data_IF_479060193321
#
_entry.id   IF_479060193321
#
_cell.length_a   1.000
_cell.length_b   1.000
_cell.length_c   1.000
_cell.angle_alpha   90.00
_cell.angle_beta   90.00
_cell.angle_gamma   90.00
#
_symmetry.space_group_name_H-M   'P 1'
#
loop_
_entity.id
_entity.type
_entity.pdbx_description
1 polymer ?
#
# COMPACT_ATOMS: atom_id res chain seq x y z
N UNK A 1 61.07 -49.31 -0.23
CA UNK A 1 59.48 -49.33 0.66
C UNK A 1 58.08 -49.57 -0.22
N UNK A 2 57.99 -50.95 -0.18
CA UNK A 2 57.65 -51.91 0.84
C UNK A 2 57.16 -51.57 1.58
N UNK A 3 55.78 -51.81 2.02
CA UNK A 3 55.07 -53.01 2.32
C UNK A 3 53.92 -52.74 1.56
N UNK A 4 53.13 -53.83 0.33
CA UNK A 4 52.59 -55.40 0.39
C UNK A 4 51.77 -55.42 2.01
N UNK A 5 50.23 -56.08 1.29
CA UNK A 5 49.36 -56.76 1.42
C UNK A 5 48.54 -56.79 0.89
N UNK A 6 48.35 -58.48 -0.09
CA UNK A 6 48.52 -59.74 0.40
C UNK A 6 47.08 -60.33 0.85
N UNK A 7 46.58 -60.40 0.03
CA UNK A 7 45.70 -62.22 -0.77
C UNK A 7 44.11 -62.28 0.63
N UNK A 8 43.17 -62.97 -1.04
CA UNK A 8 43.29 -64.22 -1.24
C UNK A 8 42.21 -64.09 -2.46
N UNK A 9 42.19 -64.89 -3.42
CA UNK A 9 41.46 -65.71 -4.56
C UNK A 9 41.18 -66.93 -3.83
N UNK A 10 40.21 -67.36 -3.34
CA UNK A 10 39.69 -68.27 -4.03
C UNK A 10 37.96 -68.97 -5.05
N UNK A 11 38.47 -69.06 -6.10
CA UNK A 11 38.13 -70.02 -6.76
C UNK A 11 37.69 -71.43 -6.98
N UNK A 12 36.61 -71.80 -6.22
CA UNK A 12 36.18 -73.29 -6.64
C UNK A 12 34.88 -73.55 -7.66
N UNK A 13 35.17 -74.33 -8.57
CA UNK A 13 33.99 -74.68 -9.28
C UNK A 13 33.48 -75.70 -9.07
N UNK A 14 32.19 -75.92 -9.00
CA UNK A 14 31.38 -77.41 -8.84
C UNK A 14 30.07 -77.04 -8.89
N UNK A 15 29.58 -77.32 -10.52
CA UNK A 15 28.85 -78.09 -10.85
C UNK A 15 27.50 -78.30 -11.07
N UNK A 16 26.76 -78.19 -12.16
CA UNK A 16 25.78 -78.00 -12.59
C UNK A 16 24.79 -79.56 -11.90
N UNK A 17 23.43 -78.87 -11.00
CA UNK A 17 22.25 -80.13 -10.79
C UNK A 17 21.39 -79.04 -10.62
N UNK A 18 20.67 -79.60 -11.99
CA UNK A 18 18.93 -79.13 -12.42
C UNK A 18 18.18 -79.18 -11.57
N UNK A 19 17.66 -78.07 -11.37
CA UNK A 19 16.02 -77.85 -10.62
C UNK A 19 15.21 -77.28 -11.47
N UNK A 20 14.41 -77.73 -11.84
CA UNK A 20 13.12 -77.11 -13.29
C UNK A 20 12.37 -76.39 -11.77
N UNK A 21 13.08 -75.08 -11.99
CA UNK A 21 11.97 -74.06 -11.39
C UNK A 21 11.22 -73.67 -12.49
N UNK A 22 10.00 -74.10 -12.37
CA UNK A 22 8.87 -73.62 -13.71
C UNK A 22 8.76 -72.09 -13.47
N UNK A 23 8.71 -72.06 -14.62
CA UNK A 23 8.31 -70.57 -15.35
C UNK A 23 6.94 -70.21 -14.48
N UNK A 24 7.11 -69.04 -13.85
CA UNK A 24 5.85 -67.78 -12.79
C UNK A 24 6.07 -66.97 -13.88
N UNK A 25 5.76 -66.88 -15.03
CA UNK A 25 5.37 -65.77 -16.10
C UNK A 25 4.32 -64.92 -15.34
N UNK A 26 4.81 -63.96 -14.18
CA UNK A 26 3.77 -63.23 -13.38
C UNK A 26 3.75 -61.97 -14.87
N UNK A 27 2.18 -62.56 -15.71
CA UNK A 27 1.65 -62.00 -16.84
C UNK A 27 1.09 -60.79 -15.69
N UNK A 28 2.03 -59.81 -15.71
CA UNK A 28 1.40 -58.52 -15.88
C UNK A 28 0.27 -58.12 -16.55
N UNK A 29 -1.01 -58.47 -16.08
CA UNK A 29 -2.35 -58.35 -16.87
C UNK A 29 -2.40 -56.92 -16.84
N UNK A 30 -2.56 -56.39 -18.04
CA UNK A 30 -2.91 -55.03 -18.72
C UNK A 30 -4.09 -54.61 -17.38
N UNK A 31 -3.97 -53.41 -17.02
CA UNK A 31 -5.40 -53.19 -16.47
C UNK A 31 -6.70 -52.72 -17.06
N UNK A 32 -7.66 -53.68 -16.95
CA UNK A 32 -8.86 -53.67 -17.71
C UNK A 32 -8.89 -52.17 -18.00
N UNK A 33 -9.66 -51.74 -19.32
CA UNK A 33 -9.80 -50.66 -19.76
C UNK A 33 -10.87 -49.08 -18.38
N UNK A 34 -11.91 -50.37 -17.71
CA UNK A 34 -12.14 -50.11 -16.58
C UNK A 34 -11.79 -49.54 -15.25
N UNK A 35 -10.33 -50.44 -14.71
CA UNK A 35 -9.41 -50.24 -14.02
C UNK A 35 -8.48 -48.66 -14.24
N UNK A 36 -8.44 -48.83 -15.47
CA UNK A 36 -7.53 -47.58 -16.25
C UNK A 36 -8.88 -46.17 -16.09
N UNK A 37 -9.64 -45.98 -16.32
CA UNK A 37 -10.97 -44.93 -15.62
C UNK A 37 -11.01 -44.67 -14.47
N UNK A 38 -11.05 -45.70 -13.29
CA UNK A 38 -11.65 -45.48 -11.99
C UNK A 38 -9.71 -45.25 -11.55
N UNK A 39 -8.50 -45.13 -12.42
CA UNK A 39 -7.46 -44.67 -12.21
C UNK A 39 -7.05 -42.90 -12.22
N UNK A 40 -7.86 -43.40 -13.88
CA UNK A 40 -7.46 -41.80 -14.25
C UNK A 40 -8.44 -40.51 -13.66
N UNK A 41 -9.68 -40.94 -13.52
CA UNK A 41 -10.36 -40.51 -12.56
C UNK A 41 -10.01 -40.19 -10.88
N UNK A 42 -9.58 -40.25 -10.81
CA UNK A 42 -8.45 -40.52 -8.67
C UNK A 42 -7.95 -39.41 -9.14
N UNK A 43 -7.00 -39.29 -10.47
CA UNK A 43 -5.59 -38.40 -10.64
C UNK A 43 -6.76 -37.26 -11.06
N UNK A 44 -7.70 -36.79 -11.52
CA UNK A 44 -8.25 -36.09 -11.98
C UNK A 44 -8.45 -35.09 -10.35
N UNK A 45 -9.33 -35.83 -9.74
CA UNK A 45 -10.08 -35.67 -8.65
C UNK A 45 -9.16 -35.19 -8.13
N UNK A 46 -7.67 -35.58 -7.53
CA UNK A 46 -6.34 -35.19 -7.00
C UNK A 46 -5.62 -33.38 -7.90
N UNK A 47 -6.15 -33.66 -9.13
CA UNK A 47 -5.01 -32.10 -9.61
C UNK A 47 -6.76 -31.17 -9.29
N UNK A 48 -7.75 -31.71 -9.62
CA UNK A 48 -8.63 -30.53 -9.46
C UNK A 48 -8.82 -29.56 -7.79
N UNK A 49 -8.55 -30.84 -6.60
CA UNK A 49 -8.26 -30.41 -5.32
C UNK A 49 -6.88 -29.74 -4.90
N UNK A 50 -6.01 -29.90 -5.93
CA UNK A 50 -4.44 -29.32 -5.95
C UNK A 50 -4.82 -27.68 -6.35
N UNK A 51 -5.51 -28.04 -7.42
CA UNK A 51 -5.71 -26.32 -7.66
C UNK A 51 -7.07 -25.38 -7.25
N UNK A 52 -8.03 -26.32 -7.13
CA UNK A 52 -8.59 -25.51 -5.66
C UNK A 52 -7.99 -25.23 -4.38
N UNK A 53 -7.03 -25.75 -3.97
CA UNK A 53 -6.36 -25.23 -2.99
C UNK A 53 -5.56 -23.91 -3.30
N UNK A 54 -5.16 -24.13 -4.60
CA UNK A 54 -4.01 -22.65 -4.95
C UNK A 54 -5.12 -21.59 -5.24
N UNK A 55 -6.47 -21.67 -6.00
CA UNK A 55 -7.13 -20.77 -6.13
C UNK A 55 -7.40 -20.22 -4.90
N UNK A 56 -7.90 -21.25 -3.87
CA UNK A 56 -8.07 -20.17 -2.64
C UNK A 56 -6.86 -19.72 -1.47
N UNK A 57 -5.90 -20.19 -2.06
CA UNK A 57 -4.68 -19.81 -1.85
C UNK A 57 -4.32 -17.89 -2.39
N UNK A 58 -4.95 -18.19 -3.55
CA UNK A 58 -4.40 -16.78 -4.40
C UNK A 58 -5.65 -15.67 -3.99
N UNK A 59 -6.70 -16.08 -4.00
CA UNK A 59 -7.86 -15.68 -3.23
C UNK A 59 -7.66 -14.95 -1.92
N UNK A 60 -7.36 -15.31 -0.75
CA UNK A 60 -6.78 -15.03 0.34
C UNK A 60 -5.63 -14.23 0.35
N UNK A 61 -4.81 -14.18 -0.67
CA UNK A 61 -3.58 -13.40 -0.23
C UNK A 61 -4.33 -11.38 -1.34
N UNK A 62 -4.96 -12.18 -1.82
CA UNK A 62 -5.48 -10.55 -2.52
C UNK A 62 -6.79 -10.20 -1.81
N UNK A 63 -7.72 -10.74 -0.97
CA UNK A 63 -8.05 -10.57 0.07
C UNK A 63 -7.48 -9.96 1.41
N UNK A 64 -5.74 -10.24 1.44
CA UNK A 64 -4.81 -9.52 1.96
C UNK A 64 -4.26 -8.03 1.68
N UNK A 65 -4.34 -8.39 0.68
CA UNK A 65 -4.09 -7.36 -0.57
C UNK A 65 -5.05 -6.08 -0.17
N UNK A 66 -6.11 -6.50 -0.55
CA UNK A 66 -7.61 -5.49 -0.28
C UNK A 66 -7.49 -4.78 0.91
N UNK A 67 -7.22 -5.06 2.19
CA UNK A 67 -7.16 -5.06 3.67
C UNK A 67 -5.78 -4.02 3.94
N UNK A 68 -4.94 -4.24 3.08
CA UNK A 68 -3.61 -3.23 3.46
C UNK A 68 -3.97 -2.06 2.63
N UNK A 69 -4.26 -2.12 1.12
CA UNK A 69 -4.91 -0.64 0.76
C UNK A 69 -6.13 0.00 1.48
N UNK A 70 -7.05 -0.90 1.84
CA UNK A 70 -7.66 0.06 3.21
C UNK A 70 -7.35 0.72 4.06
N UNK A 71 -6.21 0.13 4.48
CA UNK A 71 -5.57 0.75 5.48
C UNK A 71 -4.48 2.35 5.14
N UNK A 72 -3.84 1.97 3.87
CA UNK A 72 -3.10 2.50 3.39
C UNK A 72 -4.02 4.02 3.20
N UNK A 73 -5.16 3.65 2.70
CA UNK A 73 -6.19 4.71 1.87
C UNK A 73 -6.57 5.26 3.16
N UNK A 74 -7.06 4.96 4.18
CA UNK A 74 -7.55 5.58 5.59
C UNK A 74 -6.61 6.45 6.21
N UNK A 75 -5.42 6.06 6.28
CA UNK A 75 -4.23 6.88 6.46
C UNK A 75 -4.04 8.25 6.08
N UNK A 76 -3.82 7.89 4.10
CA UNK A 76 -3.74 9.03 3.39
C UNK A 76 -5.23 10.22 3.80
N UNK A 77 -6.30 9.79 3.69
CA UNK A 77 -7.18 10.38 4.08
C UNK A 77 -7.08 11.21 5.12
N UNK A 78 -6.58 10.22 6.39
CA UNK A 78 -6.43 11.05 7.92
C UNK A 78 -5.04 12.08 7.68
N UNK A 79 -4.07 12.08 7.31
CA UNK A 79 -3.20 12.44 6.66
C UNK A 79 -3.78 13.90 5.49
N UNK A 80 -4.48 14.19 4.77
CA UNK A 80 -5.36 14.80 3.81
C UNK A 80 -5.99 15.82 5.15
N UNK A 81 -6.79 15.14 5.86
CA UNK A 81 -7.62 15.72 6.67
C UNK A 81 -7.02 16.77 7.73
N UNK A 82 -5.56 16.16 8.33
CA UNK A 82 -4.98 17.16 8.62
C UNK A 82 -4.58 18.26 7.91
N UNK A 83 -3.85 18.15 6.93
CA UNK A 83 -3.11 19.00 5.88
C UNK A 83 -4.48 20.11 6.11
N UNK A 84 -5.70 19.63 6.03
CA UNK A 84 -6.84 20.67 5.57
C UNK A 84 -7.31 21.40 7.18
N UNK A 85 -6.97 21.14 8.02
CA UNK A 85 -6.84 22.13 9.18
C UNK A 85 -5.92 23.06 9.35
N UNK A 86 -4.76 22.21 8.88
CA UNK A 86 -3.28 23.91 8.91
C UNK A 86 -3.28 24.40 8.00
N UNK A 87 -3.88 24.05 6.33
CA UNK A 87 -4.40 25.35 5.60
C UNK A 87 -5.48 25.79 6.65
N UNK A 88 -6.16 25.42 7.62
CA UNK A 88 -7.48 26.15 7.75
C UNK A 88 -6.94 27.55 9.09
N UNK A 89 -6.04 26.93 9.47
CA UNK A 89 -5.34 27.74 10.40
C UNK A 89 -4.45 28.84 10.18
N UNK A 90 -3.50 28.55 8.79
CA UNK A 90 -3.11 29.46 8.51
C UNK A 90 -3.43 30.43 7.58
N UNK A 91 -4.60 30.12 7.13
CA UNK A 91 -5.46 31.24 6.78
C UNK A 91 -6.19 32.09 7.75
N UNK A 92 -6.69 31.49 9.32
CA UNK A 92 -7.01 32.54 10.34
C UNK A 92 -5.88 33.38 10.89
N UNK A 93 -4.65 33.06 11.03
CA UNK A 93 -3.68 33.54 11.00
C UNK A 93 -3.46 34.82 10.46
N UNK A 94 -3.40 34.61 8.84
CA UNK A 94 -2.99 35.35 7.85
C UNK A 94 -3.86 36.79 7.80
N UNK A 95 -5.13 35.97 8.26
CA UNK A 95 -6.27 37.29 8.58
C UNK A 95 -6.34 38.20 9.61
N UNK A 96 -5.72 37.84 10.24
CA UNK A 96 -5.26 38.28 11.72
C UNK A 96 -4.22 39.48 11.56
N UNK A 97 -3.27 38.67 11.27
CA UNK A 97 -2.14 39.55 10.29
C UNK A 97 -2.15 41.06 9.90
N UNK A 98 -3.13 40.34 8.81
CA UNK A 98 -3.81 41.73 7.52
C UNK A 98 -4.33 42.39 8.42
N UNK A 99 -5.42 42.03 9.55
CA UNK A 99 -6.11 43.22 10.24
C UNK A 99 -5.12 43.84 11.13
N UNK A 100 -4.29 43.62 11.48
CA UNK A 100 -3.15 43.74 12.59
C UNK A 100 -2.30 44.64 11.18
N UNK A 101 -1.75 44.71 10.68
CA UNK A 101 -0.78 45.64 9.88
C UNK A 101 -1.89 46.86 8.87
N UNK A 102 -3.43 46.46 9.12
CA UNK A 102 -3.92 47.47 8.55
C UNK A 102 -4.78 48.49 9.55
N UNK A 103 -4.25 47.95 10.72
CA UNK A 103 -4.65 49.14 12.10
C UNK A 103 -2.92 49.95 12.28
N UNK A 104 -1.68 49.43 12.46
CA UNK A 104 -0.73 50.08 12.28
C UNK A 104 -1.17 51.02 11.28
N UNK A 105 -1.11 50.94 9.75
CA UNK A 105 -1.26 51.38 8.77
C UNK A 105 -2.37 52.94 9.27
N UNK A 106 -3.25 52.65 9.46
CA UNK A 106 -4.39 53.54 10.31
C UNK A 106 -4.01 54.35 10.99
N UNK A 107 -2.90 54.42 12.31
CA UNK A 107 -2.20 55.20 12.89
C UNK A 107 -0.89 55.85 12.56
N UNK A 108 -0.04 54.96 11.38
CA UNK A 108 0.92 55.73 11.04
C UNK A 108 0.32 57.12 10.17
N UNK A 109 -1.38 56.58 9.21
CA UNK A 109 -1.87 58.02 8.79
C UNK A 109 -2.29 58.87 9.88
N UNK A 110 -2.94 58.56 11.17
CA UNK A 110 -3.14 59.35 12.10
C UNK A 110 -2.12 60.15 12.26
N UNK A 111 -0.54 59.55 13.02
CA UNK A 111 0.19 60.18 13.41
C UNK A 111 1.38 61.26 12.68
N UNK A 112 1.01 60.83 11.56
CA UNK A 112 1.75 61.90 10.19
C UNK A 112 0.64 62.82 10.42
N UNK A 113 -0.74 63.09 10.62
CA UNK A 113 -1.19 63.74 10.23
C UNK A 113 -1.02 65.12 11.59
N UNK A 114 -0.90 64.46 12.97
CA UNK A 114 -0.29 64.88 13.99
C UNK A 114 1.13 65.28 14.07
N UNK A 115 1.74 64.84 13.30
CA UNK A 115 3.18 65.61 12.91
C UNK A 115 2.89 66.88 12.61
N UNK A 116 2.18 66.94 11.24
CA UNK A 116 1.78 67.89 10.57
C UNK A 116 1.30 69.26 11.44
N UNK A 117 0.19 68.51 11.69
CA UNK A 117 -0.36 69.81 12.82
C UNK A 117 0.60 70.51 13.72
N UNK A 118 1.26 69.57 14.50
CA UNK A 118 2.25 69.57 15.43
C UNK A 118 3.64 70.46 15.02
N UNK A 119 4.15 70.31 13.90
CA UNK A 119 5.15 70.53 12.87
C UNK A 119 4.38 72.59 12.85
N UNK A 120 3.40 72.79 12.37
CA UNK A 120 2.80 73.70 12.07
C UNK A 120 2.32 75.20 13.08
N UNK A 121 2.13 74.54 14.28
CA UNK A 121 2.19 74.94 15.48
C UNK A 121 3.33 75.03 16.11
N UNK A 122 4.15 74.26 16.76
CA UNK A 122 5.06 74.49 17.18
C UNK A 122 6.40 74.62 17.20
N UNK A 123 6.81 74.30 15.85
CA UNK A 123 7.65 73.65 15.14
C UNK A 123 8.54 72.72 15.19
N UNK A 124 9.38 72.20 14.14
CA UNK A 124 9.99 71.38 14.04
C UNK A 124 10.87 70.44 14.97
N UNK A 125 11.30 71.26 15.58
CA UNK A 125 12.25 71.15 17.13
C UNK A 125 11.57 70.91 18.61
N UNK A 126 9.97 71.29 18.15
CA UNK A 126 9.48 71.06 19.68
C UNK A 126 9.06 69.62 20.36
N UNK A 127 8.79 69.50 21.24
CA UNK A 127 8.81 68.33 22.03
C UNK A 127 7.57 66.85 21.48
N UNK A 128 6.40 68.16 21.22
CA UNK A 128 5.68 67.33 20.18
C UNK A 128 5.25 66.66 18.60
N UNK A 129 6.54 67.34 18.17
CA UNK A 129 7.03 66.91 17.05
C UNK A 129 7.66 65.43 17.31
N UNK A 130 8.55 65.41 18.55
CA UNK A 130 9.74 64.38 18.74
C UNK A 130 8.86 63.59 19.08
N UNK A 131 7.30 63.48 19.92
CA UNK A 131 6.90 62.34 20.51
C UNK A 131 6.01 61.82 18.89
N UNK A 132 5.25 62.63 18.22
CA UNK A 132 4.85 62.01 17.01
C UNK A 132 5.70 61.39 16.29
N UNK A 133 6.80 61.98 16.08
CA UNK A 133 8.02 60.89 15.43
C UNK A 133 8.62 59.78 15.56
N UNK A 134 8.11 59.43 17.16
CA UNK A 134 8.72 58.40 17.54
C UNK A 134 7.36 57.32 17.65
N UNK A 135 6.06 57.67 17.81
CA UNK A 135 5.28 57.24 17.63
C UNK A 135 4.81 56.24 16.92
N UNK A 136 5.22 57.56 15.07
CA UNK A 136 5.13 56.90 13.88
C UNK A 136 6.19 55.80 13.38
N UNK A 137 7.24 56.16 14.10
CA UNK A 137 8.44 55.15 14.09
C UNK A 137 8.56 53.51 14.97
N UNK A 138 7.05 54.05 15.85
CA UNK A 138 6.90 52.43 16.68
C UNK A 138 5.96 52.02 15.68
N UNK A 139 4.90 52.35 15.35
CA UNK A 139 3.74 51.82 14.81
C UNK A 139 4.28 51.65 13.26
N UNK A 140 5.65 51.70 12.27
CA UNK A 140 5.90 51.22 11.72
C UNK A 140 7.18 49.97 11.53
N UNK A 141 7.17 49.71 12.90
CA UNK A 141 8.00 48.92 12.62
C UNK A 141 6.85 47.65 13.55
N UNK A 142 6.01 48.12 13.86
CA UNK A 142 5.01 46.63 14.45
C UNK A 142 4.14 46.39 12.93
N UNK A 143 4.04 47.37 11.64
CA UNK A 143 3.77 46.99 10.60
C UNK A 143 4.47 46.41 9.82
N UNK A 144 5.58 46.72 9.92
CA UNK A 144 6.62 46.02 9.16
C UNK A 144 6.95 44.33 9.60
N UNK A 145 6.61 43.88 11.15
CA UNK A 145 6.28 42.85 12.11
C UNK A 145 5.43 42.41 11.41
N UNK A 146 4.02 42.78 11.45
CA UNK A 146 3.04 42.03 11.26
C UNK A 146 3.02 41.93 9.19
N UNK A 147 3.69 42.34 8.71
CA UNK A 147 4.03 42.01 7.16
C UNK A 147 4.60 40.88 7.32
N UNK A 148 6.07 40.48 8.09
CA UNK A 148 6.66 39.46 8.43
C UNK A 148 6.14 38.03 8.53
N UNK A 149 5.10 38.12 9.22
CA UNK A 149 4.16 37.54 9.75
C UNK A 149 3.47 36.93 8.47
N UNK A 150 2.81 37.55 7.98
CA UNK A 150 1.59 37.42 6.93
C UNK A 150 3.10 36.67 5.44
N UNK A 151 3.91 36.95 5.22
CA UNK A 151 4.89 36.12 4.52
C UNK A 151 5.10 34.90 5.23
N UNK A 152 5.23 35.03 6.46
CA UNK A 152 5.76 33.44 7.10
C UNK A 152 4.56 32.75 7.01
N UNK A 153 3.02 32.94 7.29
CA UNK A 153 1.58 32.47 6.85
C UNK A 153 1.69 31.93 5.59
N UNK A 154 2.25 33.07 4.39
CA UNK A 154 1.67 32.46 3.08
C UNK A 154 2.99 31.70 2.61
N UNK A 155 4.05 31.35 3.51
CA UNK A 155 4.78 30.20 3.18
C UNK A 155 4.44 28.74 4.00
N UNK A 156 3.67 28.90 5.07
CA UNK A 156 3.14 27.61 5.05
C UNK A 156 1.86 27.24 4.65
N UNK A 157 1.06 28.23 4.36
CA UNK A 157 0.13 27.72 3.77
C UNK A 157 0.33 27.08 2.14
N UNK A 158 1.31 27.72 1.45
CA UNK A 158 1.69 26.90 0.12
C UNK A 158 2.18 25.76 0.76
N UNK A 159 2.93 25.35 1.93
CA UNK A 159 3.31 23.56 1.89
C UNK A 159 2.44 22.51 2.25
N UNK A 160 1.29 23.59 3.21
CA UNK A 160 -0.09 22.76 3.26
C UNK A 160 -0.82 22.18 2.51
N UNK A 161 -0.90 23.16 1.12
CA UNK A 161 -1.33 22.75 -0.13
C UNK A 161 -0.44 21.76 -0.83
N UNK A 162 0.35 21.84 -0.62
CA UNK A 162 1.26 20.84 -1.67
C UNK A 162 1.32 19.18 -0.79
N UNK A 163 1.71 19.30 0.29
CA UNK A 163 1.12 17.88 0.91
C UNK A 163 -0.05 17.73 0.83
N UNK A 164 -1.22 18.69 0.93
CA UNK A 164 -2.63 18.17 0.79
C UNK A 164 -2.77 17.32 -0.50
N UNK A 165 -2.47 17.69 -1.55
CA UNK A 165 -2.19 17.46 -2.79
C UNK A 165 -0.88 16.33 -3.36
N UNK A 166 -0.51 16.52 -2.55
CA UNK A 166 0.36 14.79 -2.60
C UNK A 166 -0.56 13.65 -1.54
N UNK A 167 -1.16 13.78 -0.50
CA UNK A 167 -1.96 12.96 0.06
C UNK A 167 -3.12 12.73 -1.21
N UNK A 168 -3.80 13.40 -1.63
CA UNK A 168 -4.74 13.47 -2.38
C UNK A 168 -4.14 12.71 -3.28
N UNK A 169 -2.93 12.42 -4.39
CA UNK A 169 -2.04 11.77 -5.06
C UNK A 169 -2.25 10.24 -4.79
N UNK A 170 -1.83 10.19 -3.18
CA UNK A 170 -1.34 8.85 -2.46
C UNK A 170 -3.14 7.75 -2.70
N UNK A 171 -4.18 8.07 -1.99
CA UNK A 171 -5.64 8.47 -1.98
C UNK A 171 -6.02 7.87 -3.64
N UNK A 172 -5.43 8.37 -4.58
CA UNK A 172 -6.14 7.89 -6.05
C UNK A 172 -5.12 6.74 -6.05
N UNK A 173 -3.75 6.69 -5.52
CA UNK A 173 -3.18 5.26 -5.89
C UNK A 173 -3.88 4.26 -5.22
N UNK A 174 -3.91 4.35 -4.23
CA UNK A 174 -4.75 3.03 -2.94
C UNK A 174 -5.94 2.68 -3.77
N UNK A 175 -6.66 3.63 -4.40
CA UNK A 175 -8.25 3.45 -5.12
C UNK A 175 -7.92 2.51 -6.68
N UNK A 176 -6.41 2.47 -6.91
CA UNK A 176 -6.71 2.16 -8.11
C UNK A 176 -6.33 0.51 -7.83
N UNK A 177 -4.91 0.32 -6.90
CA UNK A 177 -4.58 -1.02 -5.79
C UNK A 177 -5.57 -1.48 -5.60
N UNK A 178 -7.12 -0.86 -4.87
CA UNK A 178 -7.54 -1.84 -4.02
C UNK A 178 -8.64 -2.44 -5.60
N UNK A 179 -9.05 -1.37 -6.52
CA UNK A 179 -9.88 -1.69 -7.47
C UNK A 179 -8.94 -3.63 -8.31
N UNK A 180 -7.79 -2.98 -8.83
CA UNK A 180 -6.84 -4.64 -8.99
C UNK A 180 -7.16 -5.23 -8.58
N UNK A 181 -6.64 -5.59 -6.94
CA UNK A 181 -7.21 -6.64 -6.36
C UNK A 181 -8.52 -7.17 -5.99
N UNK A 182 -9.26 -6.52 -6.16
CA UNK A 182 -10.83 -6.97 -6.12
C UNK A 182 -11.25 -7.48 -7.62
N UNK A 183 -10.41 -6.73 -8.41
CA UNK A 183 -10.64 -7.71 -9.58
C UNK A 183 -10.30 -9.03 -9.94
N UNK A 184 -8.81 -9.20 -9.01
CA UNK A 184 -8.01 -10.44 -9.16
C UNK A 184 -9.17 -11.18 -8.25
N UNK A 185 -9.15 -10.96 -7.26
CA UNK A 185 -9.82 -11.71 -5.87
C UNK A 185 -11.05 -12.29 -6.57
N UNK A 186 -11.74 -11.59 -7.53
CA UNK A 186 -13.11 -12.04 -8.35
C UNK A 186 -12.77 -12.98 -9.50
N UNK A 187 -11.82 -12.99 -10.10
CA UNK A 187 -11.03 -13.67 -11.25
C UNK A 187 -11.10 -15.34 -10.20
N UNK A 188 -10.37 -15.49 -9.02
CA UNK A 188 -9.70 -16.31 -8.23
C UNK A 188 -11.06 -17.14 -7.69
N UNK A 189 -11.84 -16.30 -7.23
CA UNK A 189 -13.51 -16.95 -6.91
C UNK A 189 -14.06 -17.22 -8.37
N UNK A 190 -13.93 -16.98 -9.55
CA UNK A 190 -14.16 -17.54 -10.77
C UNK A 190 -13.80 -18.98 -10.72
N UNK A 191 -12.39 -19.05 -10.39
CA UNK A 191 -11.39 -20.24 -11.21
C UNK A 191 -11.64 -21.04 -9.94
N UNK A 192 -11.97 -20.97 -8.69
CA UNK A 192 -12.31 -22.15 -7.41
C UNK A 192 -13.82 -22.56 -7.77
N UNK A 193 -14.86 -21.73 -8.62
CA UNK A 193 -16.03 -22.42 -8.80
C UNK A 193 -15.79 -22.61 -10.30
N UNK A 194 -15.15 -22.87 -11.10
CA UNK A 194 -14.74 -24.27 -12.10
C UNK A 194 -14.15 -25.20 -11.65
N UNK A 195 -13.49 -25.19 -10.51
CA UNK A 195 -12.78 -26.47 -10.13
C UNK A 195 -13.22 -27.45 -9.31
N UNK A 196 -14.62 -26.38 -8.48
CA UNK A 196 -15.98 -27.08 -7.86
C UNK A 196 -16.44 -27.57 -8.85
N UNK A 197 -16.93 -27.32 -9.94
CA UNK A 197 -17.54 -28.05 -11.14
C UNK A 197 -16.72 -29.45 -11.54
N UNK A 198 -15.45 -29.31 -12.12
CA UNK A 198 -14.91 -29.97 -12.19
C UNK A 198 -14.84 -31.10 -11.42
N UNK A 199 -14.62 -31.04 -9.88
CA UNK A 199 -14.28 -31.87 -9.09
C UNK A 199 -15.67 -32.55 -8.81
N UNK A 200 -17.12 -31.64 -9.08
CA UNK A 200 -18.04 -32.58 -9.06
C UNK A 200 -18.62 -34.13 -10.24
N UNK A 201 -17.83 -33.29 -11.10
CA UNK A 201 -17.56 -34.13 -12.35
C UNK A 201 -17.05 -35.33 -12.67
N UNK A 202 -15.91 -35.01 -12.22
CA UNK A 202 -14.71 -36.17 -11.75
C UNK A 202 -15.49 -37.42 -10.99
N UNK A 203 -15.92 -36.55 -9.88
CA UNK A 203 -16.67 -37.52 -8.48
C UNK A 203 -17.83 -38.37 -8.80
N UNK A 204 -18.61 -37.84 -10.01
CA UNK A 204 -20.15 -38.30 -10.33
C UNK A 204 -19.03 -39.91 -11.35
N UNK A 205 -18.06 -39.29 -12.21
CA UNK A 205 -17.61 -39.84 -13.45
C UNK A 205 -17.05 -41.19 -12.50
N UNK A 206 -15.81 -41.07 -11.43
CA UNK A 206 -15.99 -42.05 -10.54
C UNK A 206 -16.47 -43.11 -10.04
N UNK A 207 -18.14 -42.49 -9.63
CA UNK A 207 -18.97 -42.83 -8.85
C UNK A 207 -20.03 -44.06 -10.09
N UNK A 208 -20.13 -43.71 -10.73
CA UNK A 208 -20.69 -44.29 -12.34
C UNK A 208 -19.32 -45.83 -12.44
N UNK A 209 -18.16 -45.21 -12.72
CA UNK A 209 -17.04 -46.46 -12.99
C UNK A 209 -16.83 -47.56 -12.11
N UNK A 210 -17.45 -47.05 -10.88
CA UNK A 210 -17.60 -48.43 -9.86
C UNK A 210 -18.67 -49.05 -9.92
N UNK A 211 -19.35 -48.73 -10.49
CA UNK A 211 -21.04 -49.08 -10.01
C UNK A 211 -21.17 -49.97 -11.29
N UNK A 212 -20.41 -50.03 -12.30
CA UNK A 212 -20.29 -51.05 -13.55
C UNK A 212 -19.75 -51.76 -13.67
N UNK A 213 -19.37 -52.80 -11.61
CA UNK A 213 -18.80 -53.82 -11.43
C UNK A 213 -19.65 -54.67 -11.45
#
# INVERSE_FOLDING_TARGET
MITIGVFRRITVAAAFAGLLSAGTWAQTQDPTPQQQDVKQDKKDIRNDKKDLNKDRADRNADQRDINHDKRDLNKDRADRNQDQRDINHDRKDLNKDRTDRNADQRDINHDKGKLTADEAKYGNNSSQVAADKKDLHSDRVDRNKDQRDINHDRKDLNKDRVDRNKDQRDINHDKRDLHADRKDRNKDQKDINKDKKDLHKDRADLHRDRHHR
#
